data_IF_721165147369
#
_entry.id   IF_721165147369
#
_cell.length_a   1.000
_cell.length_b   1.000
_cell.length_c   1.000
_cell.angle_alpha   90.00
_cell.angle_beta   90.00
_cell.angle_gamma   90.00
#
_symmetry.space_group_name_H-M   'P 1'
#
loop_
_entity.id
_entity.type
_entity.pdbx_description
1 polymer ?
#
# COMPACT_ATOMS: atom_id res chain seq x y z
N UNK A 1 -19.41 1.17 -7.24
CA UNK A 1 -18.01 1.46 -6.55
C UNK A 1 -16.48 1.73 -7.81
N UNK A 2 -15.98 2.40 -7.13
CA UNK A 2 -14.75 3.10 -7.84
C UNK A 2 -14.91 3.00 -9.56
N UNK A 3 -14.52 1.40 -10.10
CA UNK A 3 -15.01 1.16 -11.38
C UNK A 3 -15.89 1.51 -12.17
N UNK A 4 -17.30 1.90 -11.66
CA UNK A 4 -18.35 2.52 -11.66
C UNK A 4 -18.22 3.57 -12.43
N UNK A 5 -17.48 4.69 -11.37
CA UNK A 5 -17.51 5.93 -11.61
C UNK A 5 -15.96 6.59 -12.45
N UNK A 6 -15.48 5.50 -12.58
CA UNK A 6 -14.01 5.44 -13.93
C UNK A 6 -13.17 6.52 -12.97
N UNK A 7 -12.86 6.68 -11.71
CA UNK A 7 -11.93 7.41 -11.05
C UNK A 7 -10.64 7.20 -10.67
N UNK A 8 -9.59 8.26 -10.21
CA UNK A 8 -8.47 7.85 -10.38
C UNK A 8 -8.03 7.18 -8.92
N UNK A 9 -7.23 6.38 -8.82
CA UNK A 9 -6.69 5.47 -7.12
C UNK A 9 -5.38 6.29 -7.12
N UNK A 10 -4.55 6.73 -6.87
CA UNK A 10 -3.10 6.76 -5.65
C UNK A 10 -2.83 6.35 -4.45
N UNK A 11 -1.70 5.11 -4.96
CA UNK A 11 -0.70 4.17 -4.27
C UNK A 11 0.30 4.97 -3.32
N UNK A 12 -0.25 5.09 -1.83
CA UNK A 12 0.92 4.97 -1.07
C UNK A 12 1.45 3.79 -0.29
N UNK A 13 2.54 3.58 -0.10
CA UNK A 13 3.30 2.48 0.99
C UNK A 13 3.13 3.04 2.03
N UNK A 14 2.58 2.54 3.21
CA UNK A 14 3.08 3.07 4.40
C UNK A 14 2.93 2.27 5.44
N UNK A 15 4.29 1.97 5.78
CA UNK A 15 4.56 0.94 7.28
C UNK A 15 4.48 1.63 8.20
N UNK A 16 4.24 2.43 8.33
CA UNK A 16 3.08 3.17 10.12
C UNK A 16 1.82 2.93 10.07
N UNK A 17 1.39 2.29 9.12
CA UNK A 17 -0.17 1.91 9.77
C UNK A 17 0.01 0.67 10.21
N UNK A 18 1.11 -0.21 10.42
CA UNK A 18 1.44 -1.46 11.09
C UNK A 18 1.82 -0.80 12.61
N UNK A 19 2.11 -0.12 13.02
CA UNK A 19 2.66 0.60 14.42
C UNK A 19 2.06 -0.15 15.71
N UNK A 20 2.73 -0.19 16.68
CA UNK A 20 2.25 -0.40 17.97
C UNK A 20 2.24 0.62 19.06
N UNK A 21 1.61 0.40 20.27
CA UNK A 21 2.51 1.42 21.22
C UNK A 21 2.84 0.89 22.30
N UNK A 22 4.40 1.18 22.30
CA UNK A 22 4.99 0.76 23.50
C UNK A 22 5.26 2.03 24.36
N UNK A 23 4.30 1.90 24.75
CA UNK A 23 3.78 3.02 26.16
C UNK A 23 3.57 4.35 25.25
N UNK A 24 4.49 5.18 25.02
CA UNK A 24 3.99 6.45 24.22
C UNK A 24 4.77 6.22 22.64
N UNK A 25 5.99 5.23 22.76
CA UNK A 25 6.48 5.04 21.74
C UNK A 25 6.10 4.09 20.57
N UNK A 26 5.80 4.75 19.37
CA UNK A 26 5.26 4.08 18.13
C UNK A 26 7.13 2.96 18.25
N UNK A 27 5.77 2.00 17.93
CA UNK A 27 6.55 0.36 17.33
C UNK A 27 6.60 -0.37 16.40
N UNK A 28 7.26 -0.14 15.47
CA UNK A 28 7.18 -0.94 14.12
C UNK A 28 7.53 -2.39 14.28
N UNK A 29 7.67 -3.22 14.57
CA UNK A 29 8.18 -4.29 14.91
C UNK A 29 7.44 -5.37 13.74
N UNK A 30 5.79 -4.96 13.71
CA UNK A 30 4.91 -5.60 12.88
C UNK A 30 4.93 -5.37 11.72
N UNK A 31 5.56 -4.15 11.45
CA UNK A 31 5.81 -3.76 9.80
C UNK A 31 6.54 -5.07 9.10
N UNK A 32 6.52 -5.11 7.88
CA UNK A 32 7.04 -5.93 6.69
C UNK A 32 8.53 -5.10 6.79
N UNK A 33 9.51 -5.97 6.91
CA UNK A 33 11.21 -5.95 6.44
C UNK A 33 11.24 -4.77 5.37
N UNK A 34 12.13 -3.23 5.23
CA UNK A 34 11.89 -2.28 3.87
C UNK A 34 12.27 -3.56 2.75
N UNK A 35 13.09 -4.20 2.95
CA UNK A 35 13.43 -4.90 1.45
C UNK A 35 12.59 -5.67 0.50
N UNK A 36 11.77 -6.54 1.53
CA UNK A 36 10.78 -7.59 0.90
C UNK A 36 9.44 -6.33 0.87
N UNK A 37 9.17 -5.51 1.59
CA UNK A 37 8.16 -4.14 1.50
C UNK A 37 7.94 -3.88 0.30
N UNK A 38 8.82 -3.32 -0.73
CA UNK A 38 9.33 -2.61 -1.81
C UNK A 38 9.35 -3.37 -2.79
N UNK A 39 9.19 -5.06 -2.81
CA UNK A 39 8.97 -6.01 -3.84
C UNK A 39 7.46 -6.07 -3.57
N UNK A 40 7.16 -6.45 -2.32
CA UNK A 40 5.85 -7.05 -2.33
C UNK A 40 4.82 -5.80 -2.34
N UNK A 41 5.13 -4.39 -2.31
CA UNK A 41 4.36 -3.39 -2.89
C UNK A 41 4.41 -3.06 -4.66
N UNK A 42 5.15 -3.46 -4.97
CA UNK A 42 5.49 -3.20 -6.63
C UNK A 42 4.00 -4.37 -7.08
N UNK A 43 4.34 -5.89 -6.56
CA UNK A 43 3.39 -7.17 -6.95
C UNK A 43 1.92 -6.34 -6.88
N UNK A 44 2.17 -5.99 -5.41
CA UNK A 44 0.62 -5.53 -5.23
C UNK A 44 -0.17 -4.00 -6.30
N UNK A 45 0.28 -3.06 -6.48
CA UNK A 45 0.26 -2.31 -7.29
C UNK A 45 0.19 -3.19 -8.69
N UNK A 46 1.01 -4.03 -9.05
CA UNK A 46 0.68 -4.16 -10.69
C UNK A 46 -0.13 -5.14 -10.68
N UNK A 47 -0.62 -6.14 -9.53
CA UNK A 47 -2.22 -6.78 -9.84
C UNK A 47 -2.96 -6.00 -9.80
N UNK A 48 -2.99 -4.34 -8.63
CA UNK A 48 -4.05 -3.27 -8.96
C UNK A 48 -4.39 -3.05 -10.44
N UNK A 49 -2.98 -2.59 -11.10
CA UNK A 49 -3.20 -2.03 -12.34
C UNK A 49 -4.29 -3.42 -13.01
N UNK A 50 -3.31 -4.53 -12.94
CA UNK A 50 -4.31 -5.64 -13.68
C UNK A 50 -5.81 -5.68 -13.59
N UNK A 51 -6.23 -5.36 -12.89
CA UNK A 51 -7.95 -5.27 -12.14
C UNK A 51 -7.90 -4.32 -12.09
N UNK A 52 -7.92 -3.23 -12.24
CA UNK A 52 -8.65 -1.88 -12.37
C UNK A 52 -8.78 -1.29 -13.65
N UNK A 53 -7.95 -0.34 -14.43
CA UNK A 53 -7.17 0.45 -15.04
C UNK A 53 -5.67 0.90 -15.21
N UNK A 54 -4.98 0.52 -16.09
CA UNK A 54 -3.55 0.58 -15.84
C UNK A 54 -3.65 2.44 -15.53
N UNK A 55 -4.05 2.96 -16.66
CA UNK A 55 -4.20 4.60 -16.50
C UNK A 55 -4.84 5.78 -15.60
N UNK A 56 -5.27 4.96 -14.71
CA UNK A 56 -6.15 5.53 -13.69
C UNK A 56 -5.09 5.29 -12.40
N UNK A 57 -4.11 4.62 -12.58
CA UNK A 57 -3.33 3.95 -11.08
C UNK A 57 -2.16 5.03 -11.01
N UNK A 58 -1.47 5.66 -9.89
CA UNK A 58 -0.40 6.68 -9.51
C UNK A 58 0.44 5.81 -8.41
#
# INVERSE_FOLDING_TARGET
>A
MLNDLQLEILCVSQFTLNASLKGNKLDFHLSMNPSEAAQFYSIFVDKLRQNYRKDLLK
#
